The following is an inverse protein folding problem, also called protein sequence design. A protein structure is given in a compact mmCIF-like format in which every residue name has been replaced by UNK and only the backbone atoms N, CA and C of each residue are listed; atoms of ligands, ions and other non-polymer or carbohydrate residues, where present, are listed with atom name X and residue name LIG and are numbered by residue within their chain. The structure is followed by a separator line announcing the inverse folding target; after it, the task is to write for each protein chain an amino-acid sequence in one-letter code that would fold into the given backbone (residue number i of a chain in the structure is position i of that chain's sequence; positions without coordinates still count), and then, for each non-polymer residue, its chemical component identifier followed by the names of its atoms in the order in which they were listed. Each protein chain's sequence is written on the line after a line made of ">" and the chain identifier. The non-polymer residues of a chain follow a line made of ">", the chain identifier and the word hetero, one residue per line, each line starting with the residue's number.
data_IF_219579371436
#
_entry.id   IF_219579371436
#
_cell.length_a   1.000
_cell.length_b   1.000
_cell.length_c   1.000
_cell.angle_alpha   90.00
_cell.angle_beta   90.00
_cell.angle_gamma   90.00
#
_symmetry.space_group_name_H-M   'P 1'
#
loop_
_entity.id
_entity.type
_entity.pdbx_description
1 polymer ?
#
# COMPACT_ATOMS: atom_id res chain seq x y z
N UNK A 1 -11.35 2.82 -9.73
CA UNK A 1 -12.64 2.14 -10.29
C UNK A 1 -11.85 1.31 -11.51
N UNK A 2 -11.75 2.26 -12.65
CA UNK A 2 -11.22 1.18 -13.75
C UNK A 2 -10.39 -0.03 -13.25
N UNK A 3 -9.22 0.09 -12.22
CA UNK A 3 -8.30 -1.39 -12.30
C UNK A 3 -9.06 -1.90 -10.59
N UNK A 4 -9.68 -1.43 -10.06
CA UNK A 4 -10.41 -2.63 -8.86
C UNK A 4 -11.68 -2.78 -9.23
N UNK A 5 -12.76 -1.73 -10.11
CA UNK A 5 -13.88 -2.03 -10.13
C UNK A 5 -14.70 -1.17 -8.89
N UNK A 6 -14.53 -1.02 -7.51
CA UNK A 6 -14.87 -0.17 -6.77
C UNK A 6 -13.84 0.13 -5.45
N UNK A 7 -14.10 1.16 -4.72
CA UNK A 7 -12.90 1.57 -3.60
C UNK A 7 -13.31 0.41 -2.60
N UNK A 8 -14.19 -0.31 -2.08
CA UNK A 8 -14.36 -1.24 -1.66
C UNK A 8 -13.06 -2.53 -1.74
N UNK A 9 -13.32 -2.78 -3.19
CA UNK A 9 -12.19 -3.91 -3.74
C UNK A 9 -10.80 -3.56 -3.81
N UNK A 10 -10.62 -2.33 -4.24
CA UNK A 10 -9.57 -1.50 -3.78
C UNK A 10 -8.56 -1.74 -2.31
N UNK A 11 -9.80 -1.71 -1.41
CA UNK A 11 -9.64 -1.90 0.34
C UNK A 11 -8.99 -2.67 0.61
N UNK A 12 -10.05 -4.04 0.07
CA UNK A 12 -9.37 -5.49 -0.01
C UNK A 12 -8.56 -5.67 -0.11
N UNK A 13 -8.15 -5.75 -1.54
CA UNK A 13 -6.90 -5.79 -2.32
C UNK A 13 -5.86 -5.25 -1.51
N UNK A 14 -5.69 -4.06 -1.22
CA UNK A 14 -4.66 -3.15 -0.49
C UNK A 14 -4.72 -3.85 0.99
N UNK A 15 -5.51 -3.96 1.68
CA UNK A 15 -5.75 -5.09 3.38
C UNK A 15 -4.85 -6.32 3.24
N UNK A 16 -5.13 -6.99 2.19
CA UNK A 16 -4.84 -8.65 1.90
C UNK A 16 -3.36 -8.42 1.51
N UNK A 17 -2.90 -7.29 0.80
CA UNK A 17 -1.51 -7.33 0.53
C UNK A 17 -0.72 -6.98 1.89
N UNK A 18 -1.04 -5.86 2.77
CA UNK A 18 -0.96 -5.86 3.99
C UNK A 18 -0.62 -6.54 5.13
N UNK A 19 -2.12 -7.62 5.45
CA UNK A 19 -1.63 -8.57 5.83
C UNK A 19 -1.31 -9.08 5.87
N UNK A 20 -0.94 -10.05 4.89
CA UNK A 20 -0.12 -11.07 4.40
C UNK A 20 1.16 -11.02 3.76
N UNK A 21 1.81 -9.46 4.29
CA UNK A 21 3.19 -9.91 3.94
C UNK A 21 3.72 -10.50 5.11
N UNK A 22 4.65 -11.47 4.97
CA UNK A 22 4.98 -11.96 6.15
C UNK A 22 6.33 -11.27 6.84
N UNK A 23 6.62 -11.14 8.49
CA UNK A 23 7.77 -10.53 8.71
C UNK A 23 7.46 -8.72 8.64
N UNK A 24 8.54 -8.02 8.52
CA UNK A 24 8.68 -6.59 8.32
C UNK A 24 8.81 -6.40 6.71
N UNK A 25 7.74 -5.09 6.28
CA UNK A 25 7.63 -4.90 5.14
C UNK A 25 6.14 -3.85 4.87
N UNK A 26 6.06 -3.52 3.69
CA UNK A 26 5.38 -2.50 3.01
C UNK A 26 4.14 -2.85 2.20
N UNK A 27 2.82 -2.20 2.28
CA UNK A 27 2.26 -2.37 1.11
C UNK A 27 1.99 -1.16 0.59
N UNK A 28 1.98 -1.32 -0.87
CA UNK A 28 2.12 -0.13 -1.31
C UNK A 28 1.06 -0.46 -2.42
N UNK A 29 0.46 1.38 -2.94
CA UNK A 29 -0.58 1.06 -4.17
C UNK A 29 0.65 2.13 -5.17
N UNK A 30 0.94 1.46 -6.02
CA UNK A 30 1.59 1.98 -7.53
C UNK A 30 0.60 2.09 -8.69
N UNK A 31 1.86 3.31 -9.42
CA UNK A 31 1.26 3.85 -10.73
C UNK A 31 1.94 3.63 -11.68
N UNK A 32 1.29 2.88 -12.76
CA UNK A 32 2.53 2.49 -13.93
C UNK A 32 2.30 3.81 -15.14
N UNK A 33 3.12 3.66 -15.91
CA UNK A 33 3.00 4.56 -17.19
C UNK A 33 1.48 4.16 -17.72
N UNK A 34 1.02 5.27 -18.37
CA UNK A 34 -0.58 5.64 -19.10
C UNK A 34 -1.59 5.38 -17.75
N UNK A 35 -1.18 5.20 -16.51
CA UNK A 35 -2.23 5.25 -15.54
C UNK A 35 -2.91 4.26 -14.97
N UNK A 36 -2.41 3.05 -15.30
CA UNK A 36 -3.05 1.84 -14.76
C UNK A 36 -2.46 1.68 -13.01
N UNK A 37 -3.13 1.58 -12.28
CA UNK A 37 -2.72 1.24 -10.91
C UNK A 37 -2.62 -0.44 -10.48
N UNK A 38 -1.24 -0.45 -9.40
CA UNK A 38 -1.48 -1.93 -9.10
C UNK A 38 -1.69 -1.90 -7.46
N UNK A 39 -1.65 -3.29 -6.76
CA UNK A 39 -1.34 -3.15 -5.62
C UNK A 39 -0.57 -4.53 -5.61
N UNK A 40 0.41 -4.35 -4.47
CA UNK A 40 1.44 -4.59 -3.75
C UNK A 40 2.23 -4.74 -2.61
N UNK A 41 3.20 -5.45 -2.23
CA UNK A 41 3.83 -5.56 -0.97
C UNK A 41 5.15 -5.94 -0.98
N UNK A 42 6.41 -5.18 -0.39
CA UNK A 42 7.89 -5.61 -0.37
C UNK A 42 8.15 -5.80 0.96
N UNK A 43 9.25 -7.00 0.92
CA UNK A 43 9.95 -7.27 2.14
C UNK A 43 10.77 -6.06 3.19
N UNK A 44 10.68 -6.03 3.97
CA UNK A 44 11.38 -4.90 4.91
C UNK A 44 11.67 -3.55 4.56
N UNK A 45 12.72 -2.81 3.81
CA UNK A 45 12.73 -1.94 2.94
C UNK A 45 12.87 -1.74 1.51
N UNK A 46 12.42 -2.44 0.84
CA UNK A 46 12.68 -2.78 -0.33
C UNK A 46 11.26 -2.13 -0.73
N UNK A 47 11.48 -1.59 -2.13
CA UNK A 47 10.62 -0.73 -2.48
C UNK A 47 10.18 -0.73 -3.77
N UNK A 48 8.63 -0.50 -4.34
CA UNK A 48 8.49 -0.39 -6.03
C UNK A 48 9.75 -0.04 -6.88
N UNK A 49 11.08 1.24 -6.35
CA UNK A 49 11.36 1.41 -7.53
C UNK A 49 12.64 0.73 -7.81
N UNK A 50 13.11 0.01 -6.40
CA UNK A 50 14.17 -0.59 -6.50
C UNK A 50 14.23 -1.71 -7.51
N UNK A 51 15.42 -2.49 -8.04
CA UNK A 51 15.30 -3.54 -9.57
C UNK A 51 15.33 -4.42 -8.80
N UNK A 52 14.35 -5.72 -9.59
CA UNK A 52 14.33 -6.85 -9.12
C UNK A 52 13.33 -7.01 -8.27
N UNK A 53 12.92 -6.11 -7.37
CA UNK A 53 11.31 -6.17 -6.60
C UNK A 53 10.09 -6.76 -7.24
N UNK A 54 9.66 -7.55 -6.48
CA UNK A 54 8.21 -8.49 -7.29
C UNK A 54 7.06 -7.07 -7.78
N UNK A 55 7.31 -6.07 -7.07
CA UNK A 55 6.24 -5.06 -7.34
C UNK A 55 7.05 -3.86 -8.80
N UNK A 56 6.36 -3.55 -9.50
CA UNK A 56 6.73 -1.79 -10.22
C UNK A 56 6.31 -0.71 -9.99
N UNK A 57 6.56 0.09 -11.38
CA UNK A 57 5.90 1.88 -11.02
C UNK A 57 5.73 2.58 -9.87
N UNK A 58 5.44 3.72 -9.49
CA UNK A 58 5.59 4.53 -8.61
C UNK A 58 5.11 4.56 -7.72
N UNK A 59 5.65 4.50 -6.20
CA UNK A 59 4.37 4.38 -5.45
C UNK A 59 3.78 5.33 -4.69
N UNK A 60 2.26 5.50 -4.95
CA UNK A 60 1.35 6.97 -4.77
C UNK A 60 1.11 6.44 -3.22
N UNK A 61 0.89 5.40 -2.90
CA UNK A 61 0.42 5.33 -1.24
C UNK A 61 1.63 4.44 -0.74
N UNK A 62 1.83 4.40 0.62
CA UNK A 62 2.34 2.98 1.27
C UNK A 62 1.74 3.18 2.65
N UNK A 63 1.77 1.85 3.02
CA UNK A 63 1.76 1.59 4.50
C UNK A 63 2.84 0.55 4.96
N UNK A 64 3.25 1.20 5.79
CA UNK A 64 4.48 0.41 6.94
C UNK A 64 3.40 -0.73 7.81
N UNK A 65 3.97 -2.12 7.33
CA UNK A 65 3.38 -2.90 8.19
C UNK A 65 5.12 -4.07 9.06
N UNK A 66 5.74 -2.99 9.57
CA UNK A 66 6.77 -3.33 10.57
C UNK A 66 6.17 -3.46 11.53
N UNK A 67 6.27 -3.98 12.67
CA UNK A 67 5.81 -4.31 14.35
C UNK A 67 5.81 -2.93 14.90
N UNK A 68 7.08 -2.20 14.98
CA UNK A 68 7.38 -0.88 15.31
C UNK A 68 6.09 0.43 14.71
N UNK A 69 5.48 0.31 14.14
CA UNK A 69 4.42 1.45 12.71
C UNK A 69 3.13 0.84 14.24
N UNK A 70 2.99 -0.02 14.89
CA UNK A 70 1.38 -0.58 14.77
C UNK A 70 1.65 -1.02 16.32
N UNK A 71 2.76 -1.60 16.84
CA UNK A 71 2.64 -2.40 18.29
C UNK A 71 2.30 -2.02 19.48
N UNK A 72 2.36 -0.61 19.89
CA UNK A 72 2.50 0.08 20.84
C UNK A 72 1.13 0.14 21.35
N UNK A 73 0.11 0.43 20.25
CA UNK A 73 -1.43 0.94 19.94
C UNK A 73 -1.72 -0.80 19.70
N UNK A 74 -1.45 -1.68 18.88
CA UNK A 74 -2.58 -2.76 18.36
C UNK A 74 -1.51 -3.68 18.68
N UNK A 75 -0.42 -4.07 18.94
CA UNK A 75 -0.02 -5.69 19.61
C UNK A 75 0.04 -6.04 18.06
N UNK A 76 -0.41 -7.63 17.85
CA UNK A 76 -0.77 -8.60 17.35
C UNK A 76 -1.70 -8.40 16.35
N UNK A 77 -2.37 -7.35 16.42
CA UNK A 77 -3.78 -6.85 15.85
C UNK A 77 -3.28 -6.11 14.90
N UNK A 78 -2.55 -6.34 13.64
CA UNK A 78 -1.87 -5.62 12.48
C UNK A 78 -3.46 -5.71 11.80
N UNK A 79 -4.79 -6.65 11.68
CA UNK A 79 -5.53 -6.33 10.59
C UNK A 79 -6.53 -5.02 11.32
N UNK A 80 -6.57 -4.72 12.83
CA UNK A 80 -7.44 -3.87 13.43
C UNK A 80 -6.57 -1.98 12.95
N UNK A 81 -5.09 -2.13 12.76
CA UNK A 81 -4.25 -1.36 12.42
C UNK A 81 -4.58 -0.98 11.23
N UNK A 82 -4.32 -2.00 10.07
CA UNK A 82 -4.85 -1.67 8.74
C UNK A 82 -6.28 -1.12 8.26
N UNK A 83 -7.08 -1.11 9.71
CA UNK A 83 -8.12 -0.63 9.39
C UNK A 83 -8.71 0.87 9.64
N UNK A 84 -7.70 1.05 10.80
CA UNK A 84 -7.17 2.30 10.95
C UNK A 84 -6.99 3.15 9.96
N UNK A 85 -5.72 2.65 9.73
CA UNK A 85 -4.97 3.77 8.71
C UNK A 85 -5.92 4.35 7.20
N UNK A 86 -7.18 3.07 6.88
CA UNK A 86 -8.05 3.93 5.78
C UNK A 86 -8.69 5.29 6.36
N UNK A 87 -9.05 5.58 7.68
CA UNK A 87 -9.43 6.17 8.10
C UNK A 87 -8.93 8.17 8.44
N UNK A 88 -7.43 7.71 7.98
CA UNK A 88 -6.21 9.20 8.14
C UNK A 88 -5.38 9.19 7.06
N UNK A 89 -5.90 8.69 5.90
CA UNK A 89 -5.20 8.83 4.26
C UNK A 89 -4.99 9.98 3.65
N UNK A 90 -4.11 10.62 3.39
CA UNK A 90 -4.36 11.99 3.16
C UNK A 90 -4.82 11.82 1.42
N UNK A 91 -5.57 11.70 0.87
CA UNK A 91 -6.62 10.73 -0.32
C UNK A 91 -5.66 12.27 -1.41
N UNK A 92 -5.61 13.52 -1.08
CA UNK A 92 -5.65 14.70 -2.08
C UNK A 92 -3.94 14.54 -2.36
N UNK A 93 -3.17 13.88 -1.51
CA UNK A 93 -1.51 13.90 -1.60
C UNK A 93 -1.52 12.73 -2.80
N UNK A 94 -2.37 11.21 -2.83
CA UNK A 94 -2.56 10.26 -2.92
C UNK A 94 -2.48 10.47 -4.79
N UNK A 95 -3.45 11.20 -4.55
CA UNK A 95 -4.10 12.16 -6.30
C UNK A 95 -3.25 12.74 -6.85
N UNK A 96 -2.09 13.92 -5.96
CA UNK A 96 -1.11 14.47 -6.68
C UNK A 96 -0.23 13.77 -7.08
N UNK A 97 0.00 12.77 -6.38
CA UNK A 97 1.27 11.45 -6.62
C UNK A 97 0.62 11.04 -7.79
N UNK A 98 -0.41 10.38 -8.02
CA UNK A 98 -0.80 9.71 -9.21
C UNK A 98 -0.98 10.75 -10.22
N UNK A 99 -1.03 11.84 -10.08
CA UNK A 99 -1.26 13.07 -11.31
C UNK A 99 -0.28 13.02 -12.31
N UNK A 100 1.07 13.40 -10.78
CA UNK A 100 2.60 13.27 -11.89
C UNK A 100 3.50 12.51 -12.06
N UNK A 101 2.48 11.15 -11.78
CA UNK A 101 3.68 9.52 -12.14
C UNK A 101 2.37 8.77 -13.08
N UNK A 102 1.73 9.22 -13.66
CA UNK A 102 0.77 8.54 -14.88
C UNK A 102 1.20 8.93 -16.29
#
# INVERSE_FOLDING_TARGET
>A
EAEFGSKDAFVDAFSNAAATQFGSGWAWLCVHKGGKVEVCSTPNQDNPLMPGVSCGGTPILGLDVWEHAYYLNYQNRRPDYIDAFFKVINWNEVERRYAEAK
#
